data_IF_807824418766
#
_entry.id   IF_807824418766
#
_cell.length_a   1.000
_cell.length_b   1.000
_cell.length_c   1.000
_cell.angle_alpha   90.00
_cell.angle_beta   90.00
_cell.angle_gamma   90.00
#
_symmetry.space_group_name_H-M   'P 1'
#
loop_
_entity.id
_entity.type
_entity.pdbx_description
1 polymer ?
#
# COMPACT_ATOMS: atom_id res chain seq x y z
N UNK A 1 20.21 -62.10 6.32
CA UNK A 1 19.18 -60.89 6.44
C UNK A 1 19.00 -59.86 5.28
N UNK A 2 17.92 -60.34 4.59
CA UNK A 2 18.12 -59.25 3.67
C UNK A 2 17.67 -57.83 4.14
N UNK A 3 18.50 -57.09 3.65
CA UNK A 3 18.32 -55.77 4.09
C UNK A 3 16.82 -55.11 3.17
N UNK A 4 16.80 -55.19 2.01
CA UNK A 4 15.55 -55.01 1.30
C UNK A 4 14.27 -55.59 2.04
N UNK A 5 14.16 -56.57 2.52
CA UNK A 5 13.22 -57.05 3.09
C UNK A 5 13.19 -56.37 4.17
N UNK A 6 13.42 -56.10 5.24
CA UNK A 6 13.37 -55.17 6.34
C UNK A 6 12.70 -53.72 6.11
N UNK A 7 13.37 -53.17 4.72
CA UNK A 7 12.90 -52.31 4.49
C UNK A 7 11.31 -51.86 3.29
N UNK A 8 10.90 -53.13 3.30
CA UNK A 8 9.83 -53.36 2.44
C UNK A 8 8.80 -53.77 4.05
N UNK A 9 9.46 -54.00 5.24
CA UNK A 9 8.78 -54.37 6.08
C UNK A 9 8.11 -53.01 7.34
N UNK A 10 9.73 -52.73 7.86
CA UNK A 10 9.42 -50.66 7.83
C UNK A 10 8.28 -49.74 7.13
N UNK A 11 8.42 -49.89 5.70
CA UNK A 11 7.94 -49.18 4.77
C UNK A 11 5.84 -49.86 5.23
N UNK A 12 5.79 -50.95 5.42
CA UNK A 12 4.46 -51.05 5.84
C UNK A 12 4.21 -51.24 7.40
N UNK A 13 4.73 -51.03 7.88
CA UNK A 13 4.56 -50.74 9.11
C UNK A 13 4.52 -49.03 9.58
N UNK A 14 4.95 -48.44 8.48
CA UNK A 14 4.37 -46.45 9.08
C UNK A 14 3.57 -46.53 8.13
N UNK A 15 3.56 -47.26 7.01
CA UNK A 15 2.10 -47.05 6.30
C UNK A 15 0.88 -47.25 7.57
N UNK A 16 1.16 -48.42 8.07
CA UNK A 16 -0.18 -48.95 8.72
C UNK A 16 -0.02 -48.26 9.85
N UNK A 17 0.67 -47.49 10.90
CA UNK A 17 0.25 -46.82 11.72
C UNK A 17 -0.05 -45.35 11.34
N UNK A 18 0.25 -44.76 10.49
CA UNK A 18 -0.14 -43.76 9.26
C UNK A 18 -2.00 -43.42 9.09
N UNK A 19 -1.92 -44.96 9.04
CA UNK A 19 -3.65 -45.18 8.66
C UNK A 19 -4.17 -44.88 10.18
N UNK A 20 -3.87 -45.63 10.89
CA UNK A 20 -4.46 -45.71 12.63
C UNK A 20 -4.33 -44.24 13.40
N UNK A 21 -3.01 -43.27 12.99
CA UNK A 21 -3.38 -42.41 13.30
C UNK A 21 -4.58 -41.18 12.52
N UNK A 22 -4.29 -41.20 11.49
CA UNK A 22 -5.49 -40.82 10.94
C UNK A 22 -7.06 -41.32 10.99
N UNK A 23 -7.24 -42.13 11.28
CA UNK A 23 -8.67 -42.36 11.48
C UNK A 23 -9.04 -42.16 13.55
N UNK A 24 -7.46 -42.50 14.15
CA UNK A 24 -7.97 -41.52 15.25
C UNK A 24 -7.93 -40.02 15.32
N UNK A 25 -7.56 -39.38 14.38
CA UNK A 25 -7.38 -38.00 14.10
C UNK A 25 -8.55 -37.33 13.96
N UNK A 26 -9.39 -38.49 12.32
CA UNK A 26 -10.74 -37.85 11.88
C UNK A 26 -11.96 -38.25 12.77
N UNK A 27 -11.85 -39.11 13.58
CA UNK A 27 -13.07 -39.46 14.84
C UNK A 27 -13.21 -38.07 15.77
N UNK A 28 -11.42 -37.71 15.51
CA UNK A 28 -11.52 -36.63 17.40
C UNK A 28 -11.88 -35.24 16.48
N UNK A 29 -11.32 -34.87 15.80
CA UNK A 29 -11.23 -33.65 14.96
C UNK A 29 -11.34 -33.53 13.56
N UNK A 30 -12.33 -34.43 13.15
CA UNK A 30 -13.05 -34.46 11.47
C UNK A 30 -11.78 -34.75 10.81
N UNK A 31 -12.59 -34.90 9.24
CA UNK A 31 -11.77 -35.26 8.57
C UNK A 31 -10.85 -33.96 8.19
N UNK A 32 -9.05 -34.81 8.22
CA UNK A 32 -8.16 -33.91 7.31
C UNK A 32 -8.49 -33.41 6.22
N UNK A 33 -9.76 -32.63 5.51
CA UNK A 33 -9.17 -32.28 4.60
C UNK A 33 -7.21 -31.52 4.13
N UNK A 34 -6.76 -32.24 4.00
CA UNK A 34 -5.88 -32.37 2.97
C UNK A 34 -5.89 -31.62 1.57
N UNK A 35 -6.46 -30.35 1.96
CA UNK A 35 -6.61 -29.71 0.27
C UNK A 35 -5.18 -29.71 -0.14
N UNK A 36 -5.09 -30.10 -1.27
CA UNK A 36 -4.24 -30.32 -2.21
C UNK A 36 -4.23 -28.79 -3.09
N UNK A 37 -3.78 -28.04 -2.03
CA UNK A 37 -3.82 -26.10 -2.21
C UNK A 37 -3.16 -26.26 -3.54
N UNK A 38 -3.26 -26.41 -4.68
CA UNK A 38 -2.94 -26.24 -6.01
C UNK A 38 -2.50 -24.71 -5.60
N UNK A 39 -1.26 -24.80 -6.33
CA UNK A 39 -0.08 -24.34 -6.19
C UNK A 39 -0.90 -22.64 -6.91
N UNK A 40 -2.12 -22.23 -6.64
CA UNK A 40 -2.28 -21.12 -7.43
C UNK A 40 -1.24 -20.10 -7.28
N UNK A 41 -0.44 -20.06 -8.57
CA UNK A 41 0.30 -18.54 -8.46
C UNK A 41 -0.61 -17.54 -8.33
N UNK A 42 -1.49 -17.30 -7.91
CA UNK A 42 -1.94 -15.95 -7.56
C UNK A 42 -1.07 -14.54 -7.38
N UNK A 43 -0.81 -14.18 -8.62
CA UNK A 43 -0.40 -12.68 -8.66
C UNK A 43 -0.87 -11.76 -7.76
N UNK A 44 -0.31 -11.19 -6.39
CA UNK A 44 -1.08 -10.04 -5.60
C UNK A 44 -1.60 -9.32 -6.76
N UNK A 45 -3.05 -8.72 -6.36
CA UNK A 45 -3.38 -7.54 -6.71
C UNK A 45 -2.10 -6.92 -6.49
N UNK A 46 -1.76 -5.36 -7.44
CA UNK A 46 -0.93 -3.73 -7.20
C UNK A 46 -1.61 -3.40 -6.02
N UNK A 47 -0.79 -2.83 -5.37
CA UNK A 47 -1.17 -1.70 -4.42
C UNK A 47 -1.58 -0.49 -5.12
N UNK A 48 -2.65 -0.24 -4.74
CA UNK A 48 -3.23 0.50 -4.73
C UNK A 48 -3.86 2.42 -3.35
N UNK A 49 -2.84 3.18 -3.53
CA UNK A 49 -3.05 4.06 -2.66
C UNK A 49 -3.59 4.99 -2.69
N UNK A 50 -4.63 5.13 -1.37
CA UNK A 50 -5.58 6.27 -1.45
C UNK A 50 -5.09 7.19 -1.35
N UNK A 51 -5.39 8.55 -1.90
CA UNK A 51 -4.74 10.03 -1.10
C UNK A 51 -5.85 10.62 -0.31
N UNK A 52 -5.51 11.22 1.00
CA UNK A 52 -6.54 11.37 1.76
C UNK A 52 -7.13 12.85 1.42
N UNK A 53 -8.44 12.63 1.94
CA UNK A 53 -9.12 13.77 1.38
C UNK A 53 -8.45 15.47 1.78
N UNK A 54 -7.90 15.34 3.04
CA UNK A 54 -7.41 16.86 3.91
C UNK A 54 -6.19 16.79 2.86
N UNK A 55 -5.37 16.40 2.18
CA UNK A 55 -4.21 16.39 1.83
C UNK A 55 -4.62 17.18 0.40
N UNK A 56 -5.42 17.35 0.39
CA UNK A 56 -6.37 18.25 -1.12
C UNK A 56 -6.68 19.45 -0.84
N UNK A 57 -7.53 19.24 0.53
CA UNK A 57 -7.70 20.77 1.24
C UNK A 57 -6.66 21.58 1.81
N UNK A 58 -5.42 20.83 1.91
CA UNK A 58 -4.12 21.67 2.62
C UNK A 58 -3.59 22.28 1.12
N UNK A 59 -3.46 21.50 0.06
CA UNK A 59 -3.18 21.89 -1.42
C UNK A 59 -3.86 23.31 -1.99
N UNK A 60 -5.20 23.18 -1.67
CA UNK A 60 -5.83 24.34 -2.10
C UNK A 60 -5.85 25.69 -1.13
N UNK A 61 -5.57 25.25 0.08
CA UNK A 61 -5.12 26.74 1.10
C UNK A 61 -3.55 27.53 0.80
N UNK A 62 -3.13 26.86 0.21
CA UNK A 62 -1.79 27.00 -0.43
C UNK A 62 -1.90 28.06 -1.37
N UNK A 63 -2.92 28.19 -2.40
CA UNK A 63 -3.14 28.55 -3.64
C UNK A 63 -2.17 28.46 -4.83
N UNK A 64 -1.45 27.41 -4.44
CA UNK A 64 -0.18 27.08 -5.98
C UNK A 64 -0.70 27.85 -6.95
N UNK A 65 0.49 28.62 -7.41
CA UNK A 65 0.57 28.64 -8.78
C UNK A 65 0.56 27.22 -10.01
N UNK A 66 -0.24 27.08 -11.11
CA UNK A 66 -0.27 25.71 -11.89
C UNK A 66 0.79 25.00 -11.89
N UNK A 67 2.12 25.89 -12.54
CA UNK A 67 3.30 24.97 -12.63
C UNK A 67 3.76 24.16 -10.86
N UNK A 68 3.59 24.64 -9.41
CA UNK A 68 3.98 24.11 -8.60
C UNK A 68 2.86 22.76 -8.59
N UNK A 69 1.49 23.13 -9.25
CA UNK A 69 0.76 21.98 -8.87
C UNK A 69 1.39 20.81 -9.56
N UNK A 70 1.39 21.03 -10.99
CA UNK A 70 1.82 19.88 -11.58
C UNK A 70 3.28 19.21 -10.96
N UNK A 71 4.12 19.96 -10.34
CA UNK A 71 5.21 19.58 -10.02
C UNK A 71 4.85 18.30 -8.88
N UNK A 72 3.94 19.15 -7.96
CA UNK A 72 3.56 18.11 -6.77
C UNK A 72 2.64 16.89 -7.27
N UNK A 73 1.83 16.98 -8.39
CA UNK A 73 1.16 16.13 -8.91
C UNK A 73 2.33 14.95 -9.28
N UNK A 74 3.17 15.07 -10.05
CA UNK A 74 4.18 13.90 -10.60
C UNK A 74 5.22 13.67 -9.70
N UNK A 75 5.41 14.47 -8.06
CA UNK A 75 6.17 13.75 -7.49
C UNK A 75 4.77 12.72 -6.41
N UNK A 76 3.75 12.98 -6.37
CA UNK A 76 2.66 11.82 -6.19
C UNK A 76 2.52 10.56 -6.89
N UNK A 77 3.03 10.94 -8.21
CA UNK A 77 2.96 9.96 -9.11
C UNK A 77 4.13 8.98 -8.76
N UNK A 78 5.46 9.73 -8.85
CA UNK A 78 6.62 8.96 -8.68
C UNK A 78 6.61 8.25 -7.44
N UNK A 79 6.23 9.08 -6.50
CA UNK A 79 5.87 8.37 -5.37
C UNK A 79 5.08 7.20 -4.85
N UNK A 80 4.08 7.03 -5.56
CA UNK A 80 2.75 6.29 -5.10
C UNK A 80 3.76 4.76 -6.70
N UNK A 81 4.23 5.32 -7.44
CA UNK A 81 5.28 4.31 -8.04
C UNK A 81 6.16 3.86 -7.19
N UNK A 82 6.87 4.17 -6.36
CA UNK A 82 7.71 3.69 -5.70
C UNK A 82 7.32 2.32 -4.95
N UNK A 83 6.04 3.50 -3.68
CA UNK A 83 5.46 2.13 -3.14
C UNK A 83 4.78 1.17 -3.65
N UNK A 84 4.11 1.04 -4.50
CA UNK A 84 4.15 -0.03 -5.56
C UNK A 84 5.15 -0.82 -6.25
N UNK A 85 5.92 -0.64 -6.21
CA UNK A 85 7.07 -1.46 -6.99
C UNK A 85 7.59 -2.27 -5.22
N UNK A 86 7.81 -1.11 -4.52
CA UNK A 86 8.43 -2.21 -2.86
C UNK A 86 7.12 -3.05 -2.51
N UNK A 87 6.12 -2.50 -2.61
CA UNK A 87 4.70 -3.72 -2.23
C UNK A 87 4.74 -4.87 -3.77
N UNK A 88 5.49 -4.99 -4.70
CA UNK A 88 5.36 -6.43 -5.83
C UNK A 88 6.46 -6.58 -5.10
N UNK A 89 7.87 -6.29 -4.86
CA UNK A 89 8.93 -7.07 -4.62
C UNK A 89 8.82 -7.62 -2.91
N UNK A 90 8.40 -7.07 -1.65
CA UNK A 90 7.61 -7.76 -0.79
C UNK A 90 6.94 -9.06 -1.05
N UNK A 91 6.17 -8.84 -1.66
CA UNK A 91 4.99 -9.82 -2.12
C UNK A 91 5.60 -11.22 -2.69
N UNK A 92 6.35 -10.91 -3.77
CA UNK A 92 7.49 -11.69 -3.94
C UNK A 92 8.18 -12.28 -3.03
N UNK A 93 8.66 -11.54 -2.29
CA UNK A 93 9.81 -12.48 -1.24
C UNK A 93 8.83 -13.09 -0.11
N UNK A 94 7.94 -12.28 -0.16
CA UNK A 94 6.93 -13.49 1.09
C UNK A 94 6.04 -14.80 0.29
N UNK A 95 5.80 -14.54 -1.06
CA UNK A 95 5.09 -15.93 -1.92
C UNK A 95 6.71 -17.14 -1.91
N UNK A 96 7.93 -16.85 -2.21
CA UNK A 96 9.16 -17.15 -1.79
C UNK A 96 9.14 -18.05 -0.52
N UNK A 97 8.62 -18.05 0.24
CA UNK A 97 8.61 -18.41 1.72
C UNK A 97 7.61 -19.82 2.33
N UNK A 98 8.21 -20.89 2.24
CA UNK A 98 7.03 -21.89 1.74
C UNK A 98 6.33 -22.06 3.37
N UNK A 99 6.61 -20.82 4.30
CA UNK A 99 5.78 -21.42 5.88
C UNK A 99 4.70 -20.22 5.72
N UNK A 100 4.77 -19.00 4.97
CA UNK A 100 4.28 -17.85 5.02
C UNK A 100 2.75 -18.00 4.20
N UNK A 101 2.77 -18.99 3.00
CA UNK A 101 1.42 -19.55 2.34
C UNK A 101 -0.02 -19.60 3.21
N UNK A 102 -0.02 -20.33 4.02
CA UNK A 102 -1.08 -20.33 5.01
C UNK A 102 -1.79 -18.85 5.83
N UNK A 103 -0.83 -18.10 5.71
CA UNK A 103 -0.70 -16.45 5.87
C UNK A 103 -0.83 -15.99 5.07
N UNK A 104 -0.45 -15.84 3.96
CA UNK A 104 0.07 -14.96 2.79
C UNK A 104 -0.68 -13.48 2.61
N UNK A 105 -2.43 -14.16 2.32
CA UNK A 105 -3.18 -13.41 2.32
C UNK A 105 -3.62 -11.79 3.52
N UNK A 106 -2.93 -12.64 4.84
CA UNK A 106 -3.21 -12.04 5.86
C UNK A 106 -1.70 -10.96 6.12
N UNK A 107 -0.27 -11.29 5.44
CA UNK A 107 0.84 -10.92 5.30
C UNK A 107 0.74 -9.88 4.46
N UNK A 108 0.01 -9.85 2.89
CA UNK A 108 -0.10 -9.30 2.12
C UNK A 108 -1.23 -7.87 2.35
N UNK A 109 -2.12 -8.19 3.37
CA UNK A 109 -3.44 -7.28 3.81
C UNK A 109 -2.72 -6.14 4.73
N UNK A 110 -1.88 -6.77 5.82
CA UNK A 110 -0.93 -5.85 6.93
C UNK A 110 0.06 -5.23 5.98
N UNK A 111 0.43 -6.04 4.77
CA UNK A 111 1.52 -4.67 4.42
C UNK A 111 1.00 -3.70 3.68
N UNK A 112 -0.09 -4.20 2.39
CA UNK A 112 -0.78 -2.91 2.40
C UNK A 112 -1.27 -1.44 3.18
N UNK A 113 -1.86 -2.39 4.29
CA UNK A 113 -2.36 -1.35 5.57
C UNK A 113 -0.71 -0.64 5.90
N UNK A 114 -0.10 -1.26 5.92
CA UNK A 114 1.33 -0.33 6.71
C UNK A 114 1.87 0.81 5.58
N UNK A 115 1.95 -0.20 4.66
CA UNK A 115 2.30 0.92 3.18
C UNK A 115 1.68 2.40 2.98
N UNK A 116 -0.03 1.95 3.43
CA UNK A 116 -1.11 3.09 3.09
C UNK A 116 -0.79 4.00 4.35
N UNK A 117 -0.07 3.62 5.76
CA UNK A 117 0.09 3.89 7.01
C UNK A 117 1.05 5.18 6.52
N UNK A 118 2.18 4.45 6.47
CA UNK A 118 3.76 5.03 6.30
C UNK A 118 3.21 6.34 5.11
N UNK A 119 2.61 5.83 3.85
CA UNK A 119 2.07 7.28 2.82
C UNK A 119 1.93 8.20 3.70
N UNK A 120 0.29 8.06 4.47
CA UNK A 120 -0.14 9.15 4.77
C UNK A 120 1.09 9.79 6.18
N UNK A 121 1.69 8.95 6.91
CA UNK A 121 2.00 9.59 8.12
C UNK A 121 3.56 10.28 7.70
N UNK A 122 4.17 9.28 7.20
CA UNK A 122 5.72 10.29 6.28
C UNK A 122 5.36 10.58 4.91
N UNK A 123 5.27 9.94 3.81
CA UNK A 123 5.04 10.38 2.42
C UNK A 123 4.78 11.44 2.34
N UNK A 124 2.79 12.11 2.28
CA UNK A 124 2.56 13.13 1.88
C UNK A 124 3.27 14.35 2.94
N UNK A 125 3.23 14.13 4.51
CA UNK A 125 4.15 15.23 5.42
C UNK A 125 5.03 16.08 4.97
N UNK A 126 6.31 14.56 4.11
CA UNK A 126 7.49 15.52 3.54
C UNK A 126 6.89 16.03 2.27
N UNK A 127 6.05 15.71 1.88
CA UNK A 127 5.70 16.64 0.72
C UNK A 127 5.37 17.60 0.79
N UNK A 128 4.78 18.20 1.62
CA UNK A 128 3.36 19.04 2.34
C UNK A 128 4.52 20.22 2.76
N UNK A 129 5.52 19.36 3.78
CA UNK A 129 7.31 20.43 3.83
C UNK A 129 7.46 21.25 2.83
N UNK A 130 7.46 20.68 1.60
CA UNK A 130 8.19 21.42 0.72
C UNK A 130 7.19 22.18 0.19
N UNK A 131 5.83 21.89 0.11
CA UNK A 131 4.95 22.96 -0.79
C UNK A 131 4.89 24.28 0.48
N UNK A 132 4.68 23.71 1.81
CA UNK A 132 4.86 25.15 2.99
C UNK A 132 6.03 26.38 2.66
N UNK A 133 7.60 25.45 2.25
CA UNK A 133 8.18 26.07 2.09
C UNK A 133 8.25 27.11 1.69
N UNK A 134 8.05 26.49 -0.33
CA UNK A 134 7.82 26.91 -1.63
C UNK A 134 6.71 28.48 -1.37
N UNK A 135 5.75 27.89 -0.77
CA UNK A 135 4.70 28.92 0.00
C UNK A 135 5.17 30.35 0.49
N UNK A 136 5.57 30.31 1.78
CA UNK A 136 6.66 31.16 2.38
C UNK A 136 7.72 31.77 1.26
N UNK A 137 8.06 31.24 0.64
CA UNK A 137 9.34 31.78 -0.28
C UNK A 137 8.99 32.58 -1.57
N UNK A 138 7.71 32.60 -1.97
CA UNK A 138 6.82 33.05 -2.84
C UNK A 138 5.47 33.51 -2.00
N UNK A 139 5.61 34.67 -1.09
CA UNK A 139 4.24 35.04 -0.94
C UNK A 139 3.58 35.78 -2.34
N UNK A 140 2.25 35.31 -2.38
CA UNK A 140 1.83 36.78 -2.85
C UNK A 140 1.79 38.03 -3.13
N UNK A 141 2.15 38.63 -3.89
CA UNK A 141 2.89 39.66 -4.50
C UNK A 141 1.15 40.94 -3.64
N UNK A 142 0.86 41.23 -2.12
CA UNK A 142 -0.02 41.69 -1.97
C UNK A 142 -0.36 42.84 -3.01
N UNK A 143 -1.19 42.78 -4.03
CA UNK A 143 -0.91 43.56 -5.09
C UNK A 143 -2.13 45.01 -4.31
N UNK A 144 -1.54 45.88 -3.77
CA UNK A 144 -2.62 46.76 -3.00
C UNK A 144 -3.60 47.38 -3.87
N UNK A 145 -4.63 47.54 -2.86
CA UNK A 145 -5.93 47.75 -3.00
C UNK A 145 -6.10 48.69 -4.60
N UNK A 146 -6.35 48.86 -5.65
CA UNK A 146 -6.59 49.83 -6.70
C UNK A 146 -6.87 51.02 -6.28
N UNK A 147 -5.61 52.23 -6.22
CA UNK A 147 -6.12 53.56 -5.78
C UNK A 147 -7.66 53.80 -6.40
N UNK A 148 -8.55 54.17 -4.94
CA UNK A 148 -10.06 54.98 -5.32
C UNK A 148 -10.15 55.93 -6.11
N UNK A 149 -10.87 55.50 -7.32
CA UNK A 149 -10.56 56.42 -8.24
C UNK A 149 -11.35 57.52 -8.14
N UNK A 150 -11.07 58.49 -7.73
CA UNK A 150 -11.53 60.38 -7.17
C UNK A 150 -12.21 60.45 -8.20
N UNK A 151 -13.83 60.61 -8.73
CA UNK A 151 -14.64 60.87 -9.29
C UNK A 151 -14.77 62.48 -9.16
N UNK A 152 -13.81 63.16 -9.86
CA UNK A 152 -13.59 64.40 -10.12
C UNK A 152 -14.37 64.53 -11.20
N UNK A 153 -15.93 65.18 -11.07
CA UNK A 153 -17.02 65.99 -11.84
C UNK A 153 -17.80 66.62 -10.77
N UNK A 154 -17.15 67.34 -10.83
CA UNK A 154 -17.87 69.12 -10.26
C UNK A 154 -18.89 69.42 -11.77
N UNK A 155 -20.27 68.82 -12.03
CA UNK A 155 -20.97 69.39 -13.08
C UNK A 155 -21.09 71.02 -12.60
N UNK A 156 -20.80 71.80 -13.23
CA UNK A 156 -21.04 73.34 -13.44
C UNK A 156 -21.86 73.24 -14.86
N UNK A 157 -23.32 73.09 -14.48
CA UNK A 157 -24.55 73.32 -15.27
C UNK A 157 -24.89 75.13 -14.54
N UNK A 158 -24.93 75.88 -15.22
CA UNK A 158 -25.71 76.78 -16.01
C UNK A 158 -26.20 78.00 -14.24
#
# INVERSE_FOLDING_TARGET
MDVQQQLKELRQLVSSSREVFQQVHEKRFGPIVTSNKTTTNETPSPLQLALPPNFHAQLQKHHLPQLALEAISRAIDRLTTDYAEQFDQLSRQFIQIPHTYPRLASLLGNLRTSLQNHFETHGLPKLMAQVEAFAKEHPRPSTPPPPTRQTSIPAYEA
#
